data_IF_136097022329
#
_entry.id   IF_136097022329
#
_cell.length_a   1.000
_cell.length_b   1.000
_cell.length_c   1.000
_cell.angle_alpha   90.00
_cell.angle_beta   90.00
_cell.angle_gamma   90.00
#
_symmetry.space_group_name_H-M   'P 1'
#
loop_
_entity.id
_entity.type
_entity.pdbx_description
1 polymer ?
#
# COMPACT_ATOMS: atom_id res chain seq x y z
N UNK A 1 29.74 -7.31 -7.11
CA UNK A 1 28.68 -7.45 -6.93
C UNK A 1 27.95 -7.95 -8.03
N UNK A 2 27.31 -9.18 -8.10
CA UNK A 2 26.20 -10.16 -9.30
C UNK A 2 25.11 -9.59 -9.52
N UNK A 3 24.25 -9.52 -10.55
CA UNK A 3 23.23 -9.00 -10.14
C UNK A 3 22.31 -9.26 -9.38
N UNK A 4 21.23 -8.74 -9.06
CA UNK A 4 20.05 -8.62 -8.34
C UNK A 4 19.23 -9.67 -8.62
N UNK A 5 18.80 -10.68 -8.85
CA UNK A 5 17.87 -11.80 -8.96
C UNK A 5 16.67 -11.87 -8.30
N UNK A 6 15.28 -11.47 -8.97
CA UNK A 6 14.38 -11.27 -8.48
C UNK A 6 13.41 -12.65 -8.78
N UNK A 7 11.95 -12.90 -8.29
CA UNK A 7 10.74 -13.33 -8.65
C UNK A 7 9.70 -12.49 -8.78
N UNK A 8 9.26 -12.27 -9.62
CA UNK A 8 7.84 -11.86 -9.83
C UNK A 8 6.70 -12.81 -8.95
N UNK A 9 5.75 -12.28 -8.55
CA UNK A 9 4.08 -12.81 -7.82
C UNK A 9 3.36 -12.09 -8.06
N UNK A 10 2.33 -12.38 -9.18
CA UNK A 10 1.26 -11.16 -9.31
C UNK A 10 1.96 -11.04 -10.76
N UNK A 11 1.12 -11.07 -11.91
CA UNK A 11 1.32 -10.82 -13.34
C UNK A 11 0.50 -9.87 -13.65
N UNK A 12 -0.34 -8.76 -13.10
CA UNK A 12 -1.25 -8.10 -13.32
C UNK A 12 -0.64 -6.50 -13.63
N UNK A 13 -1.29 -5.87 -13.62
CA UNK A 13 -1.18 -4.26 -13.89
C UNK A 13 0.21 -3.65 -13.17
N UNK A 14 0.30 -4.03 -12.27
CA UNK A 14 1.14 -3.22 -11.06
C UNK A 14 2.79 -4.32 -11.78
N UNK A 15 2.25 -5.27 -12.09
CA UNK A 15 4.01 -5.97 -12.62
C UNK A 15 4.46 -5.55 -13.55
N UNK A 16 3.90 -5.13 -14.41
CA UNK A 16 4.61 -4.63 -16.56
C UNK A 16 5.20 -3.41 -15.44
N UNK A 17 4.80 -2.71 -14.67
CA UNK A 17 6.11 -1.73 -13.69
C UNK A 17 7.29 -2.29 -13.22
N UNK A 18 6.82 -3.01 -12.46
CA UNK A 18 8.04 -3.58 -11.36
C UNK A 18 8.98 -4.58 -12.20
N UNK A 19 8.41 -5.45 -13.19
CA UNK A 19 9.26 -6.10 -14.00
C UNK A 19 10.38 -5.23 -14.62
N UNK A 20 9.72 -4.43 -15.63
CA UNK A 20 10.32 -3.09 -16.39
C UNK A 20 11.36 -2.40 -15.83
N UNK A 21 10.85 -2.06 -14.61
CA UNK A 21 11.81 -0.71 -14.09
C UNK A 21 13.24 -1.70 -13.14
N UNK A 22 12.86 -2.82 -12.41
CA UNK A 22 13.88 -3.60 -12.07
C UNK A 22 14.51 -4.05 -13.41
N UNK A 23 14.29 -4.72 -14.55
CA UNK A 23 15.23 -4.79 -15.20
C UNK A 23 16.32 -4.23 -15.94
N UNK A 24 15.11 -2.92 -16.23
CA UNK A 24 16.00 -1.67 -16.95
C UNK A 24 17.06 -1.24 -16.08
N UNK A 25 16.52 -1.51 -14.91
CA UNK A 25 17.63 -1.03 -13.41
C UNK A 25 19.05 -2.03 -12.92
N UNK A 26 18.91 -2.75 -14.36
CA UNK A 26 20.17 -4.31 -13.94
C UNK A 26 19.74 -4.97 -13.20
N UNK A 27 18.74 -5.16 -12.98
CA UNK A 27 18.25 -6.82 -11.80
C UNK A 27 17.93 -7.57 -13.04
N UNK A 28 18.21 -8.93 -12.56
CA UNK A 28 17.70 -10.70 -13.29
C UNK A 28 16.44 -11.04 -12.71
N UNK A 29 15.32 -10.92 -13.59
CA UNK A 29 14.31 -12.08 -13.25
C UNK A 29 14.33 -13.35 -13.51
N UNK A 30 14.58 -14.04 -12.87
CA UNK A 30 15.03 -15.75 -12.81
C UNK A 30 12.98 -16.47 -12.43
N UNK A 31 12.26 -15.56 -11.81
CA UNK A 31 10.99 -16.23 -12.32
C UNK A 31 9.74 -15.71 -11.84
N UNK A 32 9.01 -16.32 -12.57
CA UNK A 32 7.22 -15.57 -12.13
C UNK A 32 6.33 -16.60 -11.62
N UNK A 33 5.32 -16.03 -11.02
CA UNK A 33 3.54 -16.64 -10.96
C UNK A 33 2.60 -16.18 -10.76
N UNK A 34 1.48 -16.61 -11.43
CA UNK A 34 0.35 -16.15 -11.58
C UNK A 34 -0.74 -16.52 -10.68
N UNK A 35 -1.72 -16.36 -10.94
CA UNK A 35 -3.38 -17.39 -10.45
C UNK A 35 -4.04 -17.23 -11.91
N UNK A 36 -3.99 -16.46 -12.53
CA UNK A 36 -4.56 -15.84 -13.68
C UNK A 36 -4.00 -16.99 -15.08
N UNK A 37 -5.21 -18.17 -15.50
CA UNK A 37 -4.64 -18.88 -16.50
C UNK A 37 -4.30 -17.77 -17.90
N UNK A 38 -5.04 -16.81 -17.97
CA UNK A 38 -4.66 -15.98 -19.29
C UNK A 38 -2.96 -15.97 -19.83
N UNK A 39 -2.41 -15.56 -18.32
CA UNK A 39 -0.93 -15.32 -18.42
C UNK A 39 -0.01 -16.84 -18.33
N UNK A 40 -0.83 -17.90 -17.22
CA UNK A 40 0.38 -19.08 -17.10
C UNK A 40 0.52 -19.29 -18.70
N UNK A 41 2.27 -20.16 -18.34
CA UNK A 41 2.44 -20.41 -19.34
C UNK A 41 2.97 -19.66 -20.54
N UNK A 42 2.86 -18.21 -20.75
CA UNK A 42 3.56 -17.26 -21.21
C UNK A 42 4.77 -16.95 -20.96
N UNK A 43 5.67 -16.53 -21.65
CA UNK A 43 6.69 -15.75 -21.16
C UNK A 43 6.27 -14.32 -20.75
N UNK A 44 7.42 -14.04 -19.98
CA UNK A 44 7.09 -12.76 -19.04
C UNK A 44 6.84 -11.22 -19.65
N UNK A 45 7.62 -11.27 -20.98
CA UNK A 45 7.65 -10.47 -21.88
C UNK A 45 6.63 -9.86 -22.60
N UNK A 46 5.33 -11.04 -22.42
CA UNK A 46 4.04 -11.13 -22.89
C UNK A 46 3.04 -10.01 -22.23
N UNK A 47 3.49 -9.70 -20.64
CA UNK A 47 2.95 -8.85 -19.40
C UNK A 47 3.90 -7.70 -19.75
N UNK A 48 4.84 -7.46 -20.00
CA UNK A 48 5.76 -6.15 -20.21
C UNK A 48 5.38 -5.55 -21.09
N UNK A 49 5.47 -6.27 -22.16
CA UNK A 49 5.36 -5.73 -23.69
C UNK A 49 7.10 -5.54 -24.37
N UNK A 50 7.95 -6.56 -23.91
CA UNK A 50 9.26 -6.04 -24.46
C UNK A 50 9.55 -7.45 -25.22
N UNK A 51 10.79 -7.65 -25.83
CA UNK A 51 11.63 -9.15 -26.33
C UNK A 51 11.62 -10.02 -25.19
N UNK A 52 11.48 -11.38 -25.65
CA UNK A 52 11.71 -12.28 -25.21
C UNK A 52 12.68 -12.23 -24.07
N UNK A 53 11.99 -12.88 -22.85
CA UNK A 53 13.15 -12.70 -21.80
C UNK A 53 13.55 -13.91 -21.54
N UNK A 54 12.72 -15.06 -21.63
CA UNK A 54 13.01 -17.00 -21.17
C UNK A 54 12.21 -17.11 -19.97
N UNK A 55 11.73 -16.33 -19.66
CA UNK A 55 11.27 -16.76 -18.17
C UNK A 55 9.49 -16.85 -18.48
N UNK A 56 9.32 -18.16 -18.05
CA UNK A 56 7.82 -18.36 -18.16
C UNK A 56 7.45 -18.56 -17.02
N UNK A 57 6.00 -17.65 -16.83
CA UNK A 57 4.93 -17.30 -15.96
C UNK A 57 4.35 -18.80 -15.64
N UNK A 58 4.61 -19.46 -14.34
CA UNK A 58 4.18 -20.75 -13.65
C UNK A 58 3.25 -20.15 -12.62
N UNK A 59 1.93 -21.44 -12.35
CA UNK A 59 1.00 -21.12 -11.27
C UNK A 59 1.34 -21.16 -9.77
N UNK A 60 0.89 -20.04 -9.09
CA UNK A 60 0.99 -19.45 -7.83
C UNK A 60 1.85 -20.84 -7.04
N UNK A 61 0.55 -21.98 -7.36
CA UNK A 61 1.12 -23.38 -6.76
C UNK A 61 2.33 -23.49 -6.43
N UNK A 62 3.12 -23.28 -7.42
CA UNK A 62 4.49 -23.65 -8.21
C UNK A 62 5.62 -23.04 -7.16
N UNK A 63 4.97 -22.07 -6.54
CA UNK A 63 6.18 -20.74 -5.84
C UNK A 63 6.87 -21.76 -4.85
N UNK A 64 6.77 -22.41 -4.31
CA UNK A 64 7.84 -22.86 -3.21
C UNK A 64 8.67 -24.05 -4.07
N UNK A 65 8.17 -24.41 -5.22
CA UNK A 65 9.58 -25.21 -6.03
C UNK A 65 10.32 -24.28 -6.72
N UNK A 66 9.74 -23.28 -7.50
CA UNK A 66 10.09 -22.10 -7.86
C UNK A 66 11.60 -21.57 -7.53
N UNK A 67 11.27 -20.97 -5.81
CA UNK A 67 12.36 -20.32 -4.91
C UNK A 67 13.09 -21.37 -4.61
N UNK A 68 13.12 -22.28 -4.13
CA UNK A 68 13.87 -23.32 -3.97
C UNK A 68 14.98 -23.87 -5.41
N UNK A 69 14.24 -24.06 -6.85
CA UNK A 69 15.45 -23.91 -7.97
C UNK A 69 15.88 -22.66 -8.04
N UNK A 70 15.49 -21.87 -8.29
CA UNK A 70 16.26 -20.54 -9.01
C UNK A 70 16.87 -19.29 -7.74
N UNK A 71 16.66 -19.79 -6.37
CA UNK A 71 17.26 -18.73 -5.35
C UNK A 71 17.12 -17.51 -5.17
N UNK A 72 16.28 -16.98 -5.45
CA UNK A 72 16.05 -15.17 -5.64
C UNK A 72 16.91 -14.41 -4.54
N UNK A 73 17.25 -13.04 -4.79
CA UNK A 73 17.93 -12.69 -3.40
C UNK A 73 16.64 -11.79 -3.44
N UNK A 74 15.46 -11.44 -4.03
CA UNK A 74 14.14 -10.93 -3.55
C UNK A 74 12.71 -11.51 -4.50
N UNK A 75 11.85 -11.44 -3.95
CA UNK A 75 10.23 -11.43 -4.32
C UNK A 75 9.71 -10.31 -4.11
N UNK A 76 9.08 -9.99 -5.25
CA UNK A 76 8.27 -9.08 -5.52
C UNK A 76 6.68 -9.15 -5.94
N UNK A 77 6.13 -8.92 -4.15
CA UNK A 77 4.48 -9.43 -4.57
C UNK A 77 3.71 -8.00 -5.16
N UNK A 78 3.33 -8.67 -5.81
CA UNK A 78 2.20 -7.31 -6.22
C UNK A 78 0.54 -7.83 -6.62
N UNK A 79 -0.16 -8.24 -5.83
CA UNK A 79 -0.93 -9.23 -6.07
C UNK A 79 -2.79 -8.62 -5.22
N UNK A 80 -2.71 -8.26 -3.39
CA UNK A 80 -3.34 -7.55 -3.03
C UNK A 80 -3.23 -7.03 -1.77
N UNK A 81 -4.11 -6.20 -1.35
CA UNK A 81 -4.20 -4.99 -0.64
C UNK A 81 -4.43 -5.39 0.94
N UNK A 82 -4.13 -6.61 0.95
CA UNK A 82 -4.91 -7.35 2.96
C UNK A 82 -3.32 -7.98 2.85
N UNK A 83 -3.18 -8.32 4.24
CA UNK A 83 -2.36 -8.99 4.65
C UNK A 83 -2.51 -10.60 4.96
N UNK A 84 -4.31 -10.67 5.11
CA UNK A 84 -4.33 -11.86 5.52
C UNK A 84 -4.93 -12.84 4.02
N UNK A 85 -4.94 -11.83 2.76
CA UNK A 85 -4.64 -12.37 1.60
C UNK A 85 -3.15 -12.97 0.85
N UNK A 86 -2.30 -12.38 1.54
CA UNK A 86 -1.24 -12.44 1.49
C UNK A 86 0.12 -13.29 1.94
N UNK A 87 -0.41 -13.99 3.50
CA UNK A 87 -0.37 -14.52 4.17
C UNK A 87 0.15 -15.63 3.73
N UNK A 88 0.21 -16.57 2.66
CA UNK A 88 0.68 -17.51 2.56
C UNK A 88 1.75 -17.30 1.17
N UNK A 89 1.68 -16.12 0.86
CA UNK A 89 2.73 -16.26 -0.43
C UNK A 89 3.73 -15.56 0.62
N UNK A 90 3.29 -14.75 1.38
CA UNK A 90 4.99 -14.20 2.19
C UNK A 90 5.29 -15.53 3.08
N UNK A 91 4.76 -16.09 3.47
CA UNK A 91 5.59 -17.17 4.33
C UNK A 91 6.21 -18.32 3.42
N UNK A 92 5.14 -17.91 2.34
CA UNK A 92 6.56 -19.10 1.14
C UNK A 92 7.64 -18.72 1.35
N UNK A 93 7.33 -17.40 0.95
CA UNK A 93 9.21 -16.21 0.84
C UNK A 93 9.78 -16.59 1.96
N UNK A 94 9.21 -16.50 3.21
CA UNK A 94 9.95 -16.04 4.36
C UNK A 94 10.66 -17.86 4.92
N UNK A 95 9.96 -18.89 4.29
CA UNK A 95 10.15 -20.18 5.00
C UNK A 95 11.38 -20.29 4.13
N UNK A 96 11.46 -20.20 2.66
CA UNK A 96 12.50 -20.38 2.33
C UNK A 96 14.01 -19.46 1.70
N UNK A 97 13.82 -18.66 2.82
CA UNK A 97 14.39 -17.49 3.22
C UNK A 97 14.81 -16.55 1.89
N UNK A 98 14.04 -15.98 1.52
CA UNK A 98 13.76 -15.70 0.55
C UNK A 98 13.19 -14.37 0.92
N UNK A 99 13.70 -13.20 0.82
CA UNK A 99 13.50 -11.44 1.07
C UNK A 99 12.14 -10.92 0.01
N UNK A 100 11.04 -10.52 0.67
CA UNK A 100 10.28 -10.05 0.12
C UNK A 100 9.52 -8.28 0.06
N UNK A 101 9.52 -7.90 -1.15
CA UNK A 101 8.83 -6.56 -0.94
C UNK A 101 7.58 -6.86 -1.53
N UNK A 102 6.10 -6.27 -0.81
CA UNK A 102 4.99 -6.00 -1.60
C UNK A 102 4.33 -4.50 -1.62
N UNK A 103 3.28 -4.51 -2.64
CA UNK A 103 2.49 -3.19 -2.86
C UNK A 103 1.59 -3.28 -2.14
N UNK A 104 1.09 -3.97 -1.16
CA UNK A 104 -0.09 -4.41 -0.33
C UNK A 104 0.33 -3.33 0.66
N UNK A 105 -1.16 -2.49 0.60
CA UNK A 105 -0.98 -1.53 1.54
C UNK A 105 -1.08 -1.26 3.27
N UNK A 106 -1.90 -2.59 3.26
CA UNK A 106 -1.63 -3.15 4.83
C UNK A 106 -0.23 -2.83 5.56
N UNK A 107 0.97 -4.14 4.35
CA UNK A 107 1.85 -4.38 4.96
C UNK A 107 2.76 -2.95 4.93
N UNK A 108 2.15 -1.97 4.69
CA UNK A 108 3.17 -0.72 5.32
C UNK A 108 3.30 -0.77 6.27
N UNK A 109 2.54 -1.04 7.43
CA UNK A 109 2.71 -1.14 8.91
C UNK A 109 1.76 -1.92 9.28
N UNK A 110 2.22 -3.15 9.01
CA UNK A 110 0.84 -4.22 9.81
C UNK A 110 0.47 -4.46 11.32
N UNK A 111 1.28 -4.07 12.04
CA UNK A 111 1.37 -4.37 13.34
C UNK A 111 0.13 -3.61 14.19
N UNK A 112 -0.29 -2.91 13.48
CA UNK A 112 -1.55 -1.94 14.05
C UNK A 112 -2.72 -2.58 13.92
N UNK A 113 -2.87 -3.49 12.19
CA UNK A 113 -4.06 -4.23 11.77
C UNK A 113 -4.20 -5.83 11.76
N UNK A 114 -2.75 -6.25 11.69
CA UNK A 114 -2.80 -7.86 11.26
C UNK A 114 -1.46 -8.34 12.28
N UNK A 115 -0.93 -7.88 13.52
CA UNK A 115 -0.47 -8.99 14.39
C UNK A 115 0.19 -9.86 14.45
N UNK A 116 -0.87 -11.17 14.79
CA UNK A 116 -0.50 -12.32 14.51
C UNK A 116 0.05 -12.87 13.19
N UNK A 117 0.14 -12.53 11.58
CA UNK A 117 0.31 -12.33 10.36
C UNK A 117 1.40 -11.76 10.61
N UNK A 118 1.62 -10.69 11.01
CA UNK A 118 3.25 -9.73 11.39
C UNK A 118 4.33 -10.88 12.53
N UNK A 119 3.67 -11.35 13.28
CA UNK A 119 4.95 -11.72 14.05
C UNK A 119 4.73 -13.12 13.75
N UNK A 120 4.09 -13.37 12.91
CA UNK A 120 4.67 -15.39 12.63
C UNK A 120 5.73 -14.52 11.21
N UNK A 121 5.24 -14.06 10.84
CA UNK A 121 6.03 -13.80 9.54
C UNK A 121 7.65 -12.65 10.00
N UNK A 122 7.27 -12.29 11.10
CA UNK A 122 9.00 -11.85 11.59
C UNK A 122 9.73 -13.08 12.50
N UNK A 123 8.93 -13.96 13.59
CA UNK A 123 9.45 -14.62 14.02
C UNK A 123 10.51 -15.65 12.27
N UNK A 124 9.45 -16.28 11.75
CA UNK A 124 10.03 -17.02 10.70
C UNK A 124 10.76 -16.46 9.42
N UNK A 125 10.73 -15.24 8.98
CA UNK A 125 11.98 -14.43 8.56
C UNK A 125 13.19 -14.45 9.53
N UNK A 126 13.00 -14.19 11.01
CA UNK A 126 14.55 -14.19 11.61
C UNK A 126 15.15 -15.69 11.36
N UNK A 127 14.25 -16.74 11.20
CA UNK A 127 14.64 -17.79 11.36
C UNK A 127 15.76 -18.15 10.55
N UNK A 128 14.78 -17.73 8.98
CA UNK A 128 15.46 -18.11 7.75
C UNK A 128 16.51 -17.21 7.72
N UNK A 129 16.35 -16.16 8.00
CA UNK A 129 17.92 -14.76 7.68
C UNK A 129 17.44 -13.87 6.51
N UNK A 130 15.73 -13.50 6.43
CA UNK A 130 15.41 -12.74 5.06
C UNK A 130 14.46 -11.67 5.76
N UNK A 131 14.40 -10.97 4.79
CA UNK A 131 13.43 -9.61 5.68
C UNK A 131 12.42 -9.61 4.16
N UNK A 132 11.00 -9.28 5.65
CA UNK A 132 9.72 -9.01 4.59
C UNK A 132 9.45 -7.87 5.02
N UNK A 133 8.71 -7.08 3.86
CA UNK A 133 8.17 -5.72 3.72
C UNK A 133 6.99 -5.46 3.06
N UNK A 134 6.37 -4.04 3.32
CA UNK A 134 5.72 -3.39 3.13
C UNK A 134 6.17 -2.29 2.04
N UNK A 135 6.18 -1.99 0.71
CA UNK A 135 6.40 -0.45 0.22
C UNK A 135 5.64 -0.05 -0.62
N UNK A 136 6.14 1.11 -1.32
CA UNK A 136 4.98 2.07 -2.70
C UNK A 136 5.05 3.25 -2.30
N UNK A 137 3.59 3.98 -3.45
CA UNK A 137 3.63 5.49 -3.38
C UNK A 137 3.78 5.61 -1.67
N UNK A 138 2.74 4.97 -0.75
CA UNK A 138 2.77 5.11 0.91
C UNK A 138 4.15 5.37 1.47
N UNK A 139 4.88 4.90 1.27
CA UNK A 139 6.21 4.76 1.16
C UNK A 139 6.92 6.56 0.97
N UNK A 140 6.53 6.80 -0.07
CA UNK A 140 7.54 8.47 -0.76
C UNK A 140 5.92 9.34 0.36
N UNK A 141 5.22 9.25 -0.14
CA UNK A 141 3.97 10.07 -0.32
C UNK A 141 3.45 10.79 0.95
N UNK A 142 3.62 9.50 1.88
CA UNK A 142 2.56 9.06 3.19
C UNK A 142 3.73 9.35 4.24
N UNK A 143 4.79 8.94 4.23
CA UNK A 143 5.97 8.57 4.91
C UNK A 143 6.90 9.64 5.04
N UNK A 144 7.90 9.04 3.69
CA UNK A 144 9.47 9.71 3.97
C UNK A 144 8.88 11.57 3.78
N UNK A 145 8.37 11.94 2.52
CA UNK A 145 7.58 13.51 2.59
C UNK A 145 7.57 14.01 3.83
N UNK A 146 6.86 13.56 4.55
CA UNK A 146 5.55 14.40 5.70
C UNK A 146 7.04 14.00 6.75
N UNK A 147 8.01 12.98 7.09
CA UNK A 147 9.20 12.99 7.96
C UNK A 147 10.17 14.01 7.76
N UNK A 148 10.64 14.32 6.83
CA UNK A 148 11.22 15.33 5.98
C UNK A 148 10.91 16.70 6.53
N UNK A 149 9.59 16.92 6.23
CA UNK A 149 9.07 18.05 6.84
C UNK A 149 9.11 18.01 8.37
N UNK A 150 8.56 17.28 9.11
CA UNK A 150 8.51 17.24 10.75
C UNK A 150 10.22 17.12 11.12
N UNK A 151 11.52 16.87 10.24
CA UNK A 151 12.43 17.09 10.71
C UNK A 151 12.90 18.57 10.71
N UNK A 152 11.45 19.39 9.14
CA UNK A 152 12.79 20.97 9.29
C UNK A 152 11.33 21.94 10.21
N UNK A 153 10.88 21.48 11.34
CA UNK A 153 9.83 21.98 11.74
C UNK A 153 9.84 21.77 13.18
N UNK A 154 10.03 22.76 13.70
CA UNK A 154 9.72 22.50 15.53
C UNK A 154 8.59 22.94 16.22
N UNK A 155 8.16 22.58 17.72
CA UNK A 155 6.92 22.02 18.13
C UNK A 155 5.62 21.87 17.22
N UNK A 156 5.79 20.71 16.74
CA UNK A 156 4.91 19.72 16.24
C UNK A 156 3.53 19.59 17.26
N UNK A 157 2.88 19.88 16.87
CA UNK A 157 1.28 19.68 17.48
C UNK A 157 0.42 19.25 16.75
N UNK A 158 0.31 18.94 15.58
CA UNK A 158 -0.73 18.09 14.58
C UNK A 158 0.08 17.85 13.29
N UNK A 159 -0.01 16.62 12.75
CA UNK A 159 0.07 16.16 10.97
C UNK A 159 -1.22 16.07 10.43
N UNK A 160 -1.44 16.60 9.76
CA UNK A 160 -3.49 16.52 9.03
C UNK A 160 -2.62 15.96 7.32
N UNK A 161 -3.14 14.90 7.23
CA UNK A 161 -3.31 14.91 5.38
C UNK A 161 -4.44 14.11 4.71
N UNK A 162 -4.42 14.49 3.41
CA UNK A 162 -5.54 13.72 2.65
C UNK A 162 -5.10 13.10 1.47
N UNK A 163 -5.78 12.28 0.56
CA UNK A 163 -4.88 11.70 -0.69
C UNK A 163 -6.36 11.24 -1.17
N UNK A 164 -6.26 11.71 -2.40
CA UNK A 164 -7.32 11.24 -3.41
C UNK A 164 -7.54 10.67 -4.32
N UNK A 165 -8.64 9.70 -4.62
CA UNK A 165 -8.27 9.12 -6.05
C UNK A 165 -9.66 9.16 -6.51
N UNK A 166 -9.88 8.80 -8.23
CA UNK A 166 -10.92 8.36 -8.81
C UNK A 166 -11.49 7.13 -8.68
N UNK A 167 -12.62 6.75 -8.13
CA UNK A 167 -12.84 5.52 -8.08
C UNK A 167 -13.09 5.09 -9.07
N UNK A 168 -13.83 5.24 -9.91
CA UNK A 168 -13.73 4.79 -11.67
C UNK A 168 -12.53 4.28 -11.89
N UNK A 169 -11.57 4.46 -12.21
CA UNK A 169 -10.17 4.27 -12.65
C UNK A 169 -10.17 2.29 -11.89
N UNK A 170 -10.77 2.10 -11.07
CA UNK A 170 -10.76 0.94 -10.30
C UNK A 170 -11.72 0.00 -10.63
N UNK A 171 -13.02 0.72 -11.39
CA UNK A 171 -13.89 0.03 -11.40
C UNK A 171 -14.98 -0.46 -10.71
N UNK A 172 -16.15 -0.83 -11.55
CA UNK A 172 -17.92 -0.53 -11.10
C UNK A 172 -17.81 -1.07 -9.33
N UNK A 173 -16.92 -2.02 -9.03
CA UNK A 173 -16.88 -2.96 -7.84
C UNK A 173 -16.82 -2.14 -6.85
N UNK A 174 -15.50 -1.01 -6.92
CA UNK A 174 -14.79 -0.32 -6.12
C UNK A 174 -15.66 1.15 -5.78
N UNK A 175 -15.98 1.70 -7.02
CA UNK A 175 -17.10 2.72 -6.76
C UNK A 175 -18.12 2.34 -6.06
N UNK A 176 -19.08 1.19 -6.24
CA UNK A 176 -20.12 0.97 -5.28
C UNK A 176 -19.91 0.46 -3.53
N UNK A 177 -18.42 -0.71 -3.37
CA UNK A 177 -17.99 -0.23 -2.11
C UNK A 177 -17.31 1.08 -1.60
N UNK A 178 -17.11 2.26 -2.50
CA UNK A 178 -17.41 3.66 -1.42
C UNK A 178 -18.62 4.24 -1.88
N UNK A 179 -19.54 3.69 -2.38
CA UNK A 179 -21.29 4.07 -2.04
C UNK A 179 -21.49 5.31 -2.63
N UNK A 180 -20.57 5.19 -4.06
CA UNK A 180 -20.93 6.34 -5.00
C UNK A 180 -22.55 5.95 -5.58
N UNK A 181 -23.31 7.09 -5.52
CA UNK A 181 -24.62 7.06 -6.39
C UNK A 181 -25.64 6.54 -4.87
N UNK A 182 -25.14 6.48 -3.77
CA UNK A 182 -26.35 6.13 -2.75
C UNK A 182 -26.76 7.80 -2.24
N UNK A 183 -28.07 7.79 -1.98
CA UNK A 183 -28.25 8.92 -1.31
C UNK A 183 -27.30 8.79 0.37
N UNK A 184 -27.61 9.61 1.16
CA UNK A 184 -26.94 10.04 2.89
C UNK A 184 -27.52 9.13 3.68
N UNK A 185 -28.47 8.64 3.45
CA UNK A 185 -29.17 7.82 4.74
C UNK A 185 -28.86 6.40 3.95
N UNK A 186 -29.44 6.17 2.81
CA UNK A 186 -28.39 4.54 2.63
C UNK A 186 -26.67 4.41 2.53
N UNK A 187 -26.44 5.66 2.81
CA UNK A 187 -24.62 5.77 2.81
C UNK A 187 -24.44 5.52 4.20
N UNK A 188 -25.26 6.16 5.02
CA UNK A 188 -25.04 5.58 6.68
C UNK A 188 -25.23 4.60 6.85
N UNK A 189 -26.10 3.98 6.77
CA UNK A 189 -26.34 2.54 7.06
C UNK A 189 -25.70 1.42 6.39
N UNK A 190 -24.99 1.48 4.46
CA UNK A 190 -24.19 0.53 4.05
C UNK A 190 -22.89 0.57 4.21
N UNK A 191 -22.67 1.64 4.74
CA UNK A 191 -20.75 2.18 4.43
C UNK A 191 -20.41 2.31 5.79
N UNK A 192 -20.78 3.73 6.16
CA UNK A 192 -20.88 4.55 7.40
C UNK A 192 -20.73 3.26 9.00
N UNK A 193 -21.42 2.80 8.51
CA UNK A 193 -21.64 1.62 10.08
C UNK A 193 -21.21 0.82 10.59
N UNK A 194 -20.23 0.48 9.05
CA UNK A 194 -18.78 -0.39 9.24
C UNK A 194 -17.89 0.08 10.38
N UNK A 195 -18.23 1.13 9.85
CA UNK A 195 -16.84 2.07 11.81
C UNK A 195 -17.66 2.23 12.98
N UNK A 196 -18.69 2.42 12.79
CA UNK A 196 -19.49 2.12 14.09
C UNK A 196 -19.16 1.36 15.49
N UNK A 197 -18.28 0.80 15.13
CA UNK A 197 -17.85 -0.19 16.54
C UNK A 197 -16.92 0.11 17.38
N UNK A 198 -17.24 -0.29 18.62
CA UNK A 198 -16.69 0.32 19.64
C UNK A 198 -15.20 -0.75 19.65
N UNK A 199 -14.21 0.31 20.06
CA UNK A 199 -12.68 -0.08 20.74
C UNK A 199 -12.46 -1.56 21.01
N UNK A 200 -13.31 -2.14 21.93
CA UNK A 200 -13.25 -3.48 22.03
C UNK A 200 -13.61 -4.44 20.49
N UNK A 201 -15.11 -4.11 19.90
CA UNK A 201 -14.99 -4.51 18.61
C UNK A 201 -14.06 -5.02 17.99
N UNK A 202 -13.36 -3.39 18.07
CA UNK A 202 -12.37 -3.35 16.57
C UNK A 202 -11.31 -4.16 17.18
N UNK A 203 -10.66 -3.80 18.33
CA UNK A 203 -9.77 -4.94 18.80
C UNK A 203 -9.45 -6.59 18.56
N UNK A 204 -10.79 -7.18 19.36
CA UNK A 204 -11.23 -8.14 18.50
C UNK A 204 -11.20 -8.57 17.05
N UNK A 205 -11.54 -7.56 16.07
CA UNK A 205 -11.34 -8.17 14.81
C UNK A 205 -9.93 -8.21 14.28
N UNK A 206 -9.12 -7.63 15.00
CA UNK A 206 -7.48 -6.82 14.77
C UNK A 206 -7.05 -8.50 15.23
N UNK A 207 -7.45 -8.71 16.18
CA UNK A 207 -7.07 -9.71 16.88
C UNK A 207 -6.86 -11.32 15.92
N UNK A 208 -8.01 -11.17 15.85
CA UNK A 208 -8.85 -12.67 14.77
C UNK A 208 -8.04 -12.36 13.09
N UNK A 209 -7.55 -11.25 12.86
CA UNK A 209 -7.33 -11.13 11.88
C UNK A 209 -8.63 -10.43 10.47
N UNK A 210 -9.69 -10.30 11.13
CA UNK A 210 -10.67 -10.02 10.13
C UNK A 210 -11.04 -8.28 9.83
N UNK A 211 -10.35 -7.47 10.53
CA UNK A 211 -10.28 -5.98 10.43
C UNK A 211 -9.61 -5.53 9.50
N UNK A 212 -10.92 -4.66 8.64
CA UNK A 212 -10.03 -4.23 7.62
C UNK A 212 -9.65 -2.83 7.21
N UNK A 213 -8.36 -2.70 7.37
CA UNK A 213 -8.26 -0.92 7.94
C UNK A 213 -8.43 -0.58 6.57
N UNK A 214 -8.87 1.51 6.64
CA UNK A 214 -8.19 1.85 5.73
C UNK A 214 -6.43 1.88 5.44
N UNK A 215 -6.30 2.80 4.20
CA UNK A 215 -4.83 2.95 4.16
C UNK A 215 -4.23 3.40 4.93
N UNK A 216 -4.85 4.75 5.67
CA UNK A 216 -4.50 5.52 6.56
C UNK A 216 -4.45 5.80 8.06
N UNK A 217 -5.17 4.25 8.07
CA UNK A 217 -4.91 3.34 9.72
C UNK A 217 -3.41 3.03 9.66
N UNK A 218 -2.96 2.00 8.90
CA UNK A 218 -1.27 1.70 8.57
C UNK A 218 -0.49 2.66 8.76
N UNK A 219 -0.54 4.09 7.74
CA UNK A 219 0.10 5.31 7.25
C UNK A 219 0.18 5.81 8.66
N UNK A 220 -0.53 5.86 9.53
CA UNK A 220 -0.84 6.57 10.97
C UNK A 220 0.34 5.60 11.49
N UNK A 221 -0.02 4.47 11.98
CA UNK A 221 1.03 3.36 12.87
C UNK A 221 2.43 3.46 12.06
N UNK A 222 2.80 3.36 10.63
CA UNK A 222 3.62 4.04 10.00
C UNK A 222 4.36 5.48 10.47
N UNK A 223 3.88 6.31 10.67
CA UNK A 223 4.60 7.82 11.56
C UNK A 223 4.47 7.95 12.37
N UNK A 224 3.95 7.25 13.23
CA UNK A 224 4.01 6.55 14.61
C UNK A 224 5.49 6.08 14.93
N UNK A 225 6.16 5.71 13.99
CA UNK A 225 7.27 4.05 14.26
C UNK A 225 8.54 5.24 14.35
N UNK A 226 8.36 6.18 12.81
CA UNK A 226 9.18 6.67 12.03
C UNK A 226 9.72 8.25 13.03
N UNK A 227 8.44 8.77 13.56
CA UNK A 227 8.62 9.23 14.20
C UNK A 227 8.73 9.30 16.06
N UNK A 228 8.90 7.79 16.20
CA UNK A 228 8.95 7.72 17.67
C UNK A 228 8.06 8.76 18.74
N UNK A 229 6.77 8.19 17.92
CA UNK A 229 5.69 8.81 18.88
C UNK A 229 4.82 7.21 18.97
N UNK A 230 3.85 7.08 20.20
CA UNK A 230 3.32 5.93 21.25
C UNK A 230 1.94 6.30 21.00
N UNK A 231 1.14 5.93 20.08
CA UNK A 231 -0.32 5.90 19.71
C UNK A 231 -0.71 5.93 21.49
N UNK A 232 -1.87 6.71 21.67
CA UNK A 232 -2.95 5.81 22.71
C UNK A 232 -4.18 6.02 22.57
N UNK A 233 -4.91 6.19 21.33
CA UNK A 233 -5.56 6.04 20.78
C UNK A 233 -5.15 5.66 19.21
N UNK A 234 -6.52 5.51 18.13
CA UNK A 234 -6.85 5.22 16.81
C UNK A 234 -8.02 5.20 16.38
N UNK A 235 -8.30 6.07 15.54
CA UNK A 235 -9.94 6.12 15.63
C UNK A 235 -10.27 5.93 14.11
N UNK A 236 -11.33 5.19 13.34
CA UNK A 236 -11.20 5.22 12.05
C UNK A 236 -12.65 5.68 11.45
N UNK A 237 -12.98 6.44 10.58
CA UNK A 237 -14.57 6.99 10.23
C UNK A 237 -14.72 6.69 9.10
N UNK A 238 -15.85 6.27 7.98
CA UNK A 238 -16.15 6.80 6.71
C UNK A 238 -16.95 7.53 6.88
N UNK A 239 -16.79 8.97 6.43
CA UNK A 239 -17.22 9.68 5.93
C UNK A 239 -17.98 9.88 4.49
N UNK A 240 -18.95 10.55 3.67
CA UNK A 240 -19.71 10.71 2.99
C UNK A 240 -18.87 11.52 2.07
N UNK A 241 -18.65 11.66 0.48
CA UNK A 241 -18.36 12.43 -0.45
C UNK A 241 -19.18 13.25 -0.79
N UNK A 242 -19.57 14.91 -1.05
CA UNK A 242 -20.90 14.35 -1.49
C UNK A 242 -20.26 15.76 -3.27
N UNK A 243 -21.29 15.99 -3.89
CA UNK A 243 -21.21 17.40 -4.48
C UNK A 243 -22.35 18.68 -5.18
N UNK A 244 -22.30 19.32 -5.20
CA UNK A 244 -23.32 20.74 -5.12
C UNK A 244 -23.94 20.50 -5.99
N UNK A 245 -23.42 19.97 -7.64
CA UNK A 245 -24.06 19.47 -8.70
C UNK A 245 -24.18 18.25 -9.17
N UNK A 246 -25.01 17.54 -10.11
CA UNK A 246 -25.47 16.54 -10.56
C UNK A 246 -24.26 15.79 -11.41
N UNK A 247 -23.34 15.00 -11.32
CA UNK A 247 -21.94 14.10 -12.17
C UNK A 247 -22.45 13.10 -12.35
N UNK A 248 -22.41 12.76 -13.97
CA UNK A 248 -22.39 11.58 -14.86
C UNK A 248 -21.36 10.60 -14.23
N UNK A 249 -21.23 9.25 -13.71
CA UNK A 249 -20.38 8.38 -13.35
C UNK A 249 -20.79 7.35 -14.80
N UNK A 250 -20.06 7.15 -15.52
CA UNK A 250 -19.58 6.24 -16.80
C UNK A 250 -19.45 4.76 -16.06
N UNK A 251 -19.02 4.78 -15.19
CA UNK A 251 -18.38 3.08 -14.69
C UNK A 251 -19.96 2.83 -14.19
N UNK A 252 -20.77 3.81 -13.16
CA UNK A 252 -21.84 3.10 -12.68
C UNK A 252 -22.97 3.47 -13.44
N UNK A 253 -23.10 4.10 -15.02
CA UNK A 253 -23.78 4.02 -15.82
C UNK A 253 -25.13 5.64 -15.27
N UNK A 254 -24.70 6.04 -14.15
CA UNK A 254 -25.91 6.90 -13.63
C UNK A 254 -25.33 8.12 -13.13
N UNK A 255 -26.49 8.79 -13.04
CA UNK A 255 -25.94 10.48 -12.21
C UNK A 255 -26.33 10.87 -11.22
N UNK A 256 -25.42 10.57 -10.22
CA UNK A 256 -24.78 10.89 -8.91
C UNK A 256 -25.52 12.53 -8.86
N UNK A 257 -26.54 12.25 -7.77
CA UNK A 257 -27.41 13.55 -7.54
C UNK A 257 -26.81 14.78 -6.62
N UNK A 258 -26.94 15.74 -7.00
CA UNK A 258 -26.48 16.86 -5.84
C UNK A 258 -26.91 16.64 -4.69
N UNK A 259 -25.79 16.67 -3.82
CA UNK A 259 -25.67 16.10 -2.30
C UNK A 259 -26.07 14.63 -2.09
N UNK A 260 -26.18 13.69 -2.88
CA UNK A 260 -25.85 12.70 -2.93
C UNK A 260 -23.95 12.05 -2.44
N UNK A 261 -24.26 10.62 -2.16
CA UNK A 261 -22.82 10.31 -1.65
C UNK A 261 -22.45 10.38 -3.33
N UNK A 262 -21.03 11.19 -3.82
CA UNK A 262 -20.13 10.46 -4.97
C UNK A 262 -19.23 9.36 -4.54
N UNK A 263 -18.84 9.51 -3.84
CA UNK A 263 -18.09 8.08 -2.95
C UNK A 263 -17.84 8.13 -1.42
N UNK A 264 -16.57 8.00 -0.97
CA UNK A 264 -16.15 8.33 0.93
C UNK A 264 -14.85 8.78 0.91
N UNK A 265 -14.29 9.29 2.28
CA UNK A 265 -13.35 9.90 3.16
C UNK A 265 -13.23 8.64 4.14
N UNK A 266 -12.04 8.07 4.07
CA UNK A 266 -11.73 7.21 5.38
C UNK A 266 -10.74 8.33 6.43
N UNK A 267 -11.42 8.83 7.29
CA UNK A 267 -10.76 9.66 8.12
C UNK A 267 -10.09 8.70 9.35
N UNK A 268 -8.76 8.70 9.10
CA UNK A 268 -8.06 8.03 10.63
C UNK A 268 -7.54 9.05 11.90
N UNK A 269 -7.98 9.04 13.08
CA UNK A 269 -7.09 10.04 13.87
C UNK A 269 -6.45 9.22 14.67
N UNK A 270 -5.52 9.75 15.13
CA UNK A 270 -4.55 9.03 16.06
C UNK A 270 -3.85 9.73 17.09
N UNK A 271 -4.49 9.84 18.61
CA UNK A 271 -4.02 10.60 19.32
C UNK A 271 -2.47 9.93 19.77
N UNK A 272 -1.34 11.04 20.03
CA UNK A 272 -0.17 10.58 21.00
C UNK A 272 0.43 10.70 22.20
N UNK A 273 0.36 10.10 22.64
CA UNK A 273 1.27 10.41 24.37
C UNK A 273 1.63 11.71 24.29
N UNK A 274 2.91 11.75 23.37
CA UNK A 274 3.47 13.14 23.34
C UNK A 274 2.60 14.35 22.66
N UNK A 275 1.66 13.94 22.55
CA UNK A 275 0.47 15.42 22.57
C UNK A 275 0.20 15.72 20.40
N UNK A 276 1.13 15.38 20.42
CA UNK A 276 0.55 15.08 18.60
C UNK A 276 -0.58 14.50 18.24
N UNK A 277 -1.56 14.77 17.20
CA UNK A 277 -2.35 14.24 16.69
C UNK A 277 -1.79 14.19 14.98
N UNK A 278 -2.19 12.81 14.45
CA UNK A 278 -2.01 12.60 13.57
C UNK A 278 -3.46 12.66 12.91
N UNK A 279 -4.18 13.10 11.89
CA UNK A 279 -5.19 13.26 11.25
C UNK A 279 -5.30 13.03 9.55
N UNK A 280 -5.47 11.71 9.30
CA UNK A 280 -5.45 11.47 7.64
C UNK A 280 -6.01 11.09 7.32
N UNK A 281 -6.60 11.06 6.09
CA UNK A 281 -7.85 10.61 5.13
C UNK A 281 -7.62 10.46 3.70
N UNK A 282 -8.23 9.29 3.40
CA UNK A 282 -8.31 8.60 1.93
C UNK A 282 -8.96 8.98 1.36
N UNK A 283 -9.20 9.65 0.40
CA UNK A 283 -10.48 10.44 -0.42
C UNK A 283 -10.77 9.24 -2.03
N UNK A 284 -11.66 8.40 -1.82
CA UNK A 284 -12.16 7.50 -2.74
C UNK A 284 -13.63 8.52 -3.44
N UNK A 285 -13.56 8.92 -4.49
CA UNK A 285 -15.11 9.56 -5.14
C UNK A 285 -14.91 9.24 -6.68
N UNK A 286 -16.31 9.40 -7.34
CA UNK A 286 -16.61 9.69 -8.66
C UNK A 286 -16.04 11.53 -8.90
N UNK A 287 -14.84 11.73 -10.32
CA UNK A 287 -14.67 12.65 -10.01
C UNK A 287 -16.15 14.09 -10.97
N UNK A 288 -15.97 15.06 -10.46
CA UNK A 288 -16.04 16.23 -11.31
C UNK A 288 -15.48 16.68 -12.18
N UNK A 289 -15.62 17.35 -13.48
CA UNK A 289 -14.91 17.93 -14.28
C UNK A 289 -13.52 18.79 -14.14
N UNK A 290 -13.59 19.24 -12.55
CA UNK A 290 -12.32 19.77 -12.07
C UNK A 290 -11.47 19.20 -11.14
N UNK A 291 -11.90 18.17 -10.88
CA UNK A 291 -11.38 17.32 -9.69
C UNK A 291 -10.16 16.29 -10.58
N UNK A 292 -9.14 16.34 -9.29
CA UNK A 292 -8.02 15.13 -10.09
C UNK A 292 -7.32 14.89 -8.74
N UNK A 293 -6.16 13.60 -8.73
CA UNK A 293 -5.47 13.68 -8.16
C UNK A 293 -5.05 14.12 -6.73
N UNK A 294 -4.67 13.89 -5.82
CA UNK A 294 -4.11 15.48 -4.88
C UNK A 294 -3.58 14.08 -4.05
N UNK A 295 -2.33 14.97 -3.37
CA UNK A 295 -1.80 14.22 -1.66
C UNK A 295 -1.35 15.47 -1.14
N UNK A 296 -2.17 15.73 -0.05
CA UNK A 296 -1.66 17.26 0.28
C UNK A 296 -1.49 16.63 2.07
N UNK A 297 -0.87 17.35 2.27
CA UNK A 297 -0.17 17.31 4.01
C UNK A 297 0.26 18.79 4.69
N UNK A 298 -0.28 18.68 5.85
CA UNK A 298 0.48 19.82 6.45
C UNK A 298 0.70 19.40 7.89
N UNK A 299 2.24 20.18 8.16
CA UNK A 299 2.91 19.77 9.74
C UNK A 299 2.64 21.22 10.56
N UNK A 300 1.68 20.86 11.19
CA UNK A 300 1.66 22.56 12.29
C UNK A 300 2.60 22.48 13.30
N UNK A 301 3.13 23.50 13.19
CA UNK A 301 4.30 23.44 14.60
C UNK A 301 5.13 25.05 14.09
N UNK A 302 6.26 25.50 14.41
CA UNK A 302 6.82 26.37 14.06
C UNK A 302 7.99 26.40 13.07
N UNK A 303 7.71 26.44 11.41
CA UNK A 303 6.17 26.65 11.00
C UNK A 303 5.52 25.91 10.90
N UNK A 304 4.33 25.79 10.39
CA UNK A 304 3.15 25.45 9.76
C UNK A 304 3.84 25.08 8.35
N UNK A 305 3.83 24.25 8.10
CA UNK A 305 4.30 23.52 6.59
C UNK A 305 3.35 22.71 5.49
N UNK A 306 2.95 23.02 4.58
CA UNK A 306 2.07 22.51 3.83
C UNK A 306 3.33 22.14 2.78
N UNK A 307 2.35 20.90 2.32
CA UNK A 307 3.02 19.93 0.57
C UNK A 307 2.21 19.59 -0.19
N UNK A 308 1.65 20.01 -1.61
CA UNK A 308 0.90 19.15 -2.50
C UNK A 308 1.20 18.25 -3.83
N UNK A 309 0.97 17.51 -3.96
CA UNK A 309 1.22 16.92 -5.13
C UNK A 309 -0.05 16.58 -5.75
N UNK A 310 0.05 16.92 -6.81
CA UNK A 310 -0.71 17.40 -7.70
C UNK A 310 -0.64 15.89 -8.81
N UNK A 311 -2.38 15.33 -9.76
CA UNK A 311 -2.39 14.46 -10.71
C UNK A 311 -0.94 13.33 -10.33
N UNK A 312 -0.82 12.70 -9.18
CA UNK A 312 0.27 11.69 -9.17
C UNK A 312 0.10 10.41 -9.86
N UNK A 313 0.90 10.29 -10.90
CA UNK A 313 0.76 8.85 -11.43
C UNK A 313 0.98 7.53 -10.47
N UNK A 314 0.07 7.22 -9.27
CA UNK A 314 0.42 6.47 -8.23
C UNK A 314 0.58 5.17 -9.18
N UNK A 315 0.03 4.39 -10.05
CA UNK A 315 0.88 2.99 -10.54
C UNK A 315 2.77 3.13 -10.76
N UNK A 316 2.94 3.83 -11.27
CA UNK A 316 4.51 4.30 -11.82
C UNK A 316 4.76 4.58 -10.35
N UNK A 317 4.88 5.29 -9.76
CA UNK A 317 5.59 6.26 -8.19
C UNK A 317 5.83 4.47 -7.55
N UNK A 318 4.60 4.03 -7.33
CA UNK A 318 4.78 2.62 -6.10
C UNK A 318 5.42 1.61 -6.82
N UNK A 319 5.78 1.53 -8.22
CA UNK A 319 6.38 0.34 -8.54
C UNK A 319 7.58 0.56 -8.60
N UNK A 320 8.03 2.17 -8.88
CA UNK A 320 9.66 2.51 -8.25
C UNK A 320 9.81 2.75 -7.57
N UNK A 321 9.02 3.20 -6.56
CA UNK A 321 9.45 3.11 -4.46
C UNK A 321 10.01 1.66 -4.42
N UNK A 322 8.67 0.64 -5.24
CA UNK A 322 9.52 -0.75 -4.79
C UNK A 322 10.34 -0.58 -5.20
N UNK A 323 11.32 -1.15 -6.42
CA UNK A 323 12.46 -1.02 -7.34
C UNK A 323 13.35 -0.67 -6.68
N UNK A 324 13.24 0.76 -6.35
CA UNK A 324 14.45 1.51 -5.83
C UNK A 324 15.04 0.63 -4.43
N UNK A 325 13.50 0.46 -3.31
CA UNK A 325 13.73 -0.10 -2.35
C UNK A 325 14.18 -1.30 -1.93
N UNK A 326 14.46 -2.35 -3.15
CA UNK A 326 14.83 -3.66 -3.02
C UNK A 326 16.60 -3.51 -2.33
N UNK A 327 17.34 -3.09 -2.72
CA UNK A 327 18.49 -3.04 -2.16
C UNK A 327 18.31 -2.76 -0.54
N UNK A 328 17.77 -1.95 0.06
CA UNK A 328 17.73 -1.70 1.26
C UNK A 328 16.92 -2.58 1.82
N UNK A 329 16.24 -3.50 1.43
CA UNK A 329 15.45 -5.12 1.97
C UNK A 329 16.60 -5.69 2.01
N UNK A 330 17.21 -6.26 1.04
CA UNK A 330 18.40 -7.17 0.58
C UNK A 330 19.00 -6.90 1.80
N UNK A 331 19.93 -5.51 2.65
CA UNK A 331 20.49 -5.37 3.27
C UNK A 331 19.96 -5.18 4.65
N UNK A 332 18.40 -4.73 4.82
CA UNK A 332 18.12 -5.26 6.24
C UNK A 332 18.40 -6.17 7.03
N UNK A 333 18.09 -5.92 8.27
CA UNK A 333 17.90 -6.99 9.15
C UNK A 333 16.89 -8.17 9.37
N UNK A 334 16.86 -8.98 9.54
CA UNK A 334 16.07 -10.39 9.41
C UNK A 334 14.52 -10.05 9.78
N UNK A 335 13.79 -10.24 9.83
CA UNK A 335 12.69 -10.16 10.19
C UNK A 335 11.16 -9.35 9.03
N UNK A 336 10.46 -9.05 9.67
CA UNK A 336 9.45 -8.01 9.18
C UNK A 336 9.85 -7.10 9.52
N UNK A 337 10.54 -5.86 8.74
CA UNK A 337 10.82 -4.73 8.81
C UNK A 337 9.97 -3.57 7.98
N UNK A 338 9.12 -2.87 8.73
CA UNK A 338 8.74 -1.87 8.03
C UNK A 338 9.52 -0.95 7.80
N UNK A 339 9.51 0.12 6.20
CA UNK A 339 9.98 0.87 6.07
C UNK A 339 10.34 2.37 6.47
N UNK A 340 9.08 2.27 7.89
CA UNK A 340 9.80 3.44 8.94
C UNK A 340 11.35 2.86 9.90
N UNK A 341 11.56 1.84 9.56
CA UNK A 341 12.41 1.35 10.22
C UNK A 341 14.20 0.98 9.60
N UNK A 342 13.82 1.74 7.60
CA UNK A 342 15.04 1.45 6.96
C UNK A 342 14.86 3.31 7.01
N UNK A 343 15.91 2.96 6.10
CA UNK A 343 16.93 4.86 5.90
C UNK A 343 15.78 5.40 4.71
N UNK A 344 15.94 6.42 4.47
CA UNK A 344 15.10 7.12 3.83
C UNK A 344 15.19 6.79 2.02
N UNK A 345 13.87 6.79 1.53
CA UNK A 345 14.02 6.15 -0.32
C UNK A 345 14.89 6.75 -1.06
N UNK A 346 15.71 6.14 -1.82
CA UNK A 346 16.56 6.82 -2.55
C UNK A 346 16.75 6.34 -4.05
N UNK A 347 16.56 7.01 -5.12
CA UNK A 347 16.59 6.38 -6.08
C UNK A 347 17.81 5.89 -6.55
N UNK A 348 17.99 4.69 -6.82
CA UNK A 348 18.75 3.76 -6.81
C UNK A 348 19.36 3.36 -8.38
N UNK A 349 20.38 3.61 -9.14
CA UNK A 349 20.42 3.28 -10.24
C UNK A 349 21.74 2.06 -10.17
N UNK A 350 21.15 0.76 -10.56
CA UNK A 350 22.85 -0.24 -10.20
C UNK A 350 23.74 0.13 -11.36
N UNK A 351 24.45 0.25 -10.64
CA UNK A 351 25.75 -0.09 -12.04
C UNK A 351 25.66 -1.11 -12.80
N UNK A 352 25.99 -0.74 -14.12
CA UNK A 352 26.35 -1.62 -15.31
C UNK A 352 27.29 -2.41 -15.20
#
# INVERSE_FOLDING_TARGET
>A
MGKIKFVQVGCGKMSIYTMRYAIENGMEIVGAVDINPDVIGKDVSSVIGCEEVGVTIKNVTELDSLLKEVKPDVAIVTTMSLMNDLEEVLMTCAKNGVNAITTCEEAFYPANSSPRITSELDRVAKETNCTITGSGYQDAFWGNLITTLAGATHNITKIKGSSSYNVEDYGIALAKAHGAGLTLEEFDKEVASADRISVEERNKLIENGEFAPSYMWNTNGWLCDKLGLTPISQIQKCVPMTHNEDIYSSTLNMTVKAGDATGMSAVVTTETKEGITIESECIGKVYAETDCDTNEWTVYGEPDTTFVVTRPNTVELTCASIVNRIPDVISAKAGYVPTSQMGELKYQKMAE
#
